data_IF_477265309059
#
_entry.id   IF_477265309059
#
_cell.length_a   1.000
_cell.length_b   1.000
_cell.length_c   1.000
_cell.angle_alpha   90.00
_cell.angle_beta   90.00
_cell.angle_gamma   90.00
#
_symmetry.space_group_name_H-M   'P 1'
#
loop_
_entity.id
_entity.type
_entity.pdbx_description
1 polymer ?
#
# COMPACT_ATOMS: atom_id res chain seq x y z
N UNK A 1 -22.23 9.22 10.79
CA UNK A 1 -20.90 8.75 10.09
C UNK A 1 -20.48 10.06 9.65
N UNK A 2 -19.42 10.47 9.80
CA UNK A 2 -19.13 11.50 9.29
C UNK A 2 -18.21 11.03 8.42
N UNK A 3 -18.60 11.51 7.03
CA UNK A 3 -17.78 11.56 5.84
C UNK A 3 -16.98 12.03 5.46
N UNK A 4 -15.73 11.50 5.41
CA UNK A 4 -14.42 11.91 5.51
C UNK A 4 -13.68 11.24 4.63
N UNK A 5 -13.49 12.02 3.69
CA UNK A 5 -12.81 11.95 1.90
C UNK A 5 -11.75 10.25 2.28
N UNK A 6 -11.90 9.43 1.49
CA UNK A 6 -10.19 8.74 1.88
C UNK A 6 -8.90 9.48 1.22
N UNK A 7 -7.69 9.62 2.08
CA UNK A 7 -6.60 9.48 0.92
C UNK A 7 -6.68 10.02 -0.29
N UNK A 8 -6.50 10.95 -0.57
CA UNK A 8 -6.54 11.31 -2.33
C UNK A 8 -7.45 11.72 -2.70
N UNK A 9 -8.90 11.74 -2.22
CA UNK A 9 -10.20 12.23 -2.14
C UNK A 9 -10.73 13.57 -2.11
N UNK A 10 -11.24 14.72 -2.80
CA UNK A 10 -12.13 15.71 -2.45
C UNK A 10 -11.28 17.09 -3.07
N UNK A 11 -11.03 17.91 -2.88
CA UNK A 11 -10.65 19.59 -3.04
C UNK A 11 -9.18 19.71 -1.90
N UNK A 12 -7.97 20.11 -3.42
CA UNK A 12 -6.76 19.79 -2.53
C UNK A 12 -6.60 21.36 -1.60
N UNK A 13 -6.18 20.76 -0.22
CA UNK A 13 -5.92 22.03 0.47
C UNK A 13 -4.37 22.38 0.83
N UNK A 14 -3.91 23.82 0.46
CA UNK A 14 -2.52 23.95 1.12
C UNK A 14 -2.47 23.81 2.45
N UNK A 15 -0.87 22.65 2.95
CA UNK A 15 -0.73 22.31 4.20
C UNK A 15 0.79 22.93 4.39
N UNK A 16 1.08 23.75 5.61
CA UNK A 16 2.35 24.20 5.65
C UNK A 16 2.97 22.86 6.92
N UNK A 17 4.03 22.36 6.68
CA UNK A 17 5.12 21.56 6.97
C UNK A 17 6.67 21.52 6.61
N UNK A 18 6.94 21.47 7.61
CA UNK A 18 8.87 21.61 7.84
C UNK A 18 9.67 20.20 7.68
N UNK A 19 10.92 21.08 6.81
CA UNK A 19 11.38 19.89 6.22
C UNK A 19 12.65 20.23 6.36
N UNK A 20 13.70 19.51 6.17
CA UNK A 20 15.37 19.43 6.08
C UNK A 20 15.03 20.26 4.36
N UNK A 21 16.46 20.94 4.73
CA UNK A 21 16.80 21.78 3.16
C UNK A 21 17.46 20.70 2.22
N UNK A 22 18.16 20.03 2.86
CA UNK A 22 18.89 18.77 1.86
C UNK A 22 17.49 17.93 1.46
N UNK A 23 16.48 18.06 1.64
CA UNK A 23 15.17 16.97 1.54
C UNK A 23 14.51 18.10 0.62
N UNK A 24 14.48 19.39 0.63
CA UNK A 24 14.13 19.91 -0.33
C UNK A 24 14.46 20.20 -1.46
N UNK A 25 15.87 19.99 -1.27
CA UNK A 25 16.84 20.55 -2.65
C UNK A 25 16.68 18.57 -3.18
N UNK A 26 16.61 17.62 -2.71
CA UNK A 26 16.62 16.04 -3.41
C UNK A 26 15.00 16.20 -3.80
N UNK A 27 13.93 16.81 -2.90
CA UNK A 27 12.59 16.77 -4.01
C UNK A 27 12.56 17.73 -5.06
N UNK A 28 13.09 18.75 -5.08
CA UNK A 28 13.21 19.65 -6.31
C UNK A 28 13.83 19.20 -7.47
N UNK A 29 15.34 18.36 -7.32
CA UNK A 29 15.69 17.68 -8.20
C UNK A 29 15.04 16.51 -8.82
N UNK A 30 14.36 15.98 -8.15
CA UNK A 30 13.32 15.08 -8.67
C UNK A 30 12.26 15.39 -9.29
N UNK A 31 11.48 16.11 -8.55
CA UNK A 31 10.04 16.65 -9.17
C UNK A 31 9.86 18.12 -10.24
N UNK A 32 11.32 18.73 -10.64
CA UNK A 32 11.29 19.86 -11.11
C UNK A 32 10.19 21.07 -10.12
N UNK A 33 9.59 21.89 -11.00
CA UNK A 33 9.34 23.27 -10.66
C UNK A 33 7.63 23.03 -9.92
N UNK A 34 7.00 21.85 -10.78
CA UNK A 34 5.15 21.81 -10.66
C UNK A 34 5.28 20.41 -10.08
N UNK A 35 6.00 19.17 -9.76
CA UNK A 35 5.70 18.14 -9.48
C UNK A 35 5.79 18.00 -8.48
N UNK A 36 6.50 19.35 -7.14
CA UNK A 36 6.73 18.52 -5.72
C UNK A 36 5.30 18.21 -4.80
N UNK A 37 4.25 18.95 -4.93
CA UNK A 37 3.15 18.67 -4.05
C UNK A 37 2.43 17.51 -4.69
N UNK A 38 2.22 16.76 -6.03
CA UNK A 38 1.86 15.70 -6.11
C UNK A 38 2.64 14.25 -6.08
N UNK A 39 3.86 14.76 -6.30
CA UNK A 39 4.83 13.40 -5.49
C UNK A 39 4.82 13.40 -3.57
N UNK A 40 4.53 14.66 -3.56
CA UNK A 40 4.71 14.24 -2.02
C UNK A 40 3.23 13.73 -1.78
N UNK A 41 2.09 14.27 -2.33
CA UNK A 41 0.66 13.70 -1.99
C UNK A 41 0.90 12.16 -1.90
N UNK A 42 1.51 11.55 -3.05
CA UNK A 42 1.57 10.47 -3.67
C UNK A 42 2.56 9.45 -2.61
N UNK A 43 3.60 9.99 -2.15
CA UNK A 43 4.05 9.56 -0.95
C UNK A 43 3.34 9.28 0.56
N UNK A 44 2.61 9.86 0.73
CA UNK A 44 1.41 10.16 1.77
C UNK A 44 0.53 8.87 2.09
N UNK A 45 0.28 9.02 0.96
CA UNK A 45 -0.77 8.37 0.15
C UNK A 45 -0.66 6.89 0.66
N UNK A 46 0.41 6.54 -0.22
CA UNK A 46 1.16 5.09 0.10
C UNK A 46 1.73 4.90 1.26
N UNK A 47 2.01 5.62 1.99
CA UNK A 47 2.41 5.70 3.60
C UNK A 47 1.28 5.00 4.38
N UNK A 48 -0.09 6.12 4.51
CA UNK A 48 -1.42 5.79 5.04
C UNK A 48 -1.70 4.54 4.49
N UNK A 49 -1.61 4.00 3.21
CA UNK A 49 -2.13 2.36 2.77
C UNK A 49 -1.37 1.67 3.53
N UNK A 50 -0.44 1.74 3.40
CA UNK A 50 0.48 0.89 4.10
C UNK A 50 0.27 0.16 5.67
N UNK A 51 0.12 1.34 6.54
CA UNK A 51 -0.03 1.63 8.06
C UNK A 51 -1.76 1.23 8.10
N UNK A 52 -2.56 1.50 7.14
CA UNK A 52 -3.91 0.41 7.73
C UNK A 52 -3.72 -0.84 6.87
N UNK A 53 -2.83 -1.14 6.13
CA UNK A 53 -2.33 -2.54 5.95
C UNK A 53 -2.36 -3.47 7.22
N UNK A 54 -1.14 -3.01 7.65
CA UNK A 54 -0.97 -3.16 9.03
C UNK A 54 -1.80 -3.62 9.67
N UNK A 55 -2.40 -2.49 10.16
CA UNK A 55 -3.36 -2.50 11.20
C UNK A 55 -4.02 -4.02 11.03
N UNK A 56 -4.83 -4.00 9.38
CA UNK A 56 -5.76 -4.62 9.13
C UNK A 56 -5.31 -6.38 9.45
N UNK A 57 -3.80 -6.41 8.82
CA UNK A 57 -2.80 -7.91 9.86
C UNK A 57 -2.82 -8.21 10.68
N UNK A 58 -2.75 -6.91 11.62
CA UNK A 58 -2.15 -6.94 13.10
C UNK A 58 -3.71 -7.52 13.31
N UNK A 59 -4.89 -7.15 13.43
CA UNK A 59 -6.23 -7.30 13.69
C UNK A 59 -6.69 -9.13 13.25
N UNK A 60 -6.25 -9.10 12.16
CA UNK A 60 -6.67 -10.42 11.29
C UNK A 60 -5.94 -11.53 12.25
N UNK A 61 -4.63 -11.16 12.56
CA UNK A 61 -3.76 -12.30 13.10
C UNK A 61 -4.34 -12.70 14.72
N UNK A 62 -4.48 -11.12 15.46
CA UNK A 62 -4.67 -11.47 16.21
C UNK A 62 -6.45 -12.34 16.37
N UNK A 63 -7.02 -12.87 16.21
CA UNK A 63 -8.20 -13.22 16.01
C UNK A 63 -7.82 -15.31 15.16
N UNK A 64 -7.23 -14.89 14.17
CA UNK A 64 -6.97 -16.04 13.39
C UNK A 64 -5.38 -16.55 13.86
N UNK A 65 -4.20 -16.43 14.28
CA UNK A 65 -2.98 -16.45 14.58
C UNK A 65 -2.47 -16.15 12.92
N UNK A 66 -1.05 -15.82 12.40
CA UNK A 66 -0.25 -15.67 11.52
C UNK A 66 -0.38 -16.78 10.19
N UNK A 67 -0.75 -16.32 9.11
CA UNK A 67 -1.04 -17.01 7.68
C UNK A 67 -0.06 -18.29 7.83
N UNK A 68 -0.17 -19.74 7.96
CA UNK A 68 0.66 -20.45 7.40
C UNK A 68 1.29 -20.26 5.76
N UNK A 69 2.65 -20.39 5.52
CA UNK A 69 3.12 -19.90 4.07
C UNK A 69 3.20 -21.05 3.68
N UNK A 70 2.90 -22.49 4.02
CA UNK A 70 2.73 -23.68 3.38
C UNK A 70 1.46 -23.76 3.10
N UNK A 71 0.07 -23.48 3.32
CA UNK A 71 -1.20 -23.17 2.99
C UNK A 71 -1.44 -22.58 2.24
N UNK A 72 -0.61 -21.40 2.41
CA UNK A 72 -1.25 -20.29 1.45
C UNK A 72 -0.47 -20.65 0.10
N UNK A 73 1.08 -21.36 0.06
CA UNK A 73 1.38 -21.96 -1.50
C UNK A 73 0.51 -22.70 -1.79
N UNK A 74 -0.14 -23.66 -1.13
CA UNK A 74 -0.85 -24.89 -2.07
C UNK A 74 -1.91 -24.01 -2.26
N UNK A 75 -2.84 -23.18 -1.88
CA UNK A 75 -3.86 -22.73 -2.12
C UNK A 75 -3.37 -21.63 -3.60
N UNK A 76 -2.57 -20.62 -3.62
CA UNK A 76 -1.72 -20.25 -4.97
C UNK A 76 -1.84 -21.73 -6.25
N UNK A 77 -1.08 -22.09 -6.07
CA UNK A 77 -1.00 -23.46 -6.71
C UNK A 77 -2.23 -23.77 -7.23
N UNK A 78 -3.81 -24.29 -6.77
CA UNK A 78 -5.09 -24.08 -7.10
C UNK A 78 -5.26 -22.78 -8.02
N UNK A 79 -5.02 -22.14 -7.45
CA UNK A 79 -5.70 -20.78 -8.17
C UNK A 79 -4.76 -20.58 -9.33
N UNK A 80 -4.01 -20.79 -9.51
CA UNK A 80 -2.93 -20.93 -10.92
C UNK A 80 -3.34 -22.32 -11.49
N UNK A 81 -3.88 -23.12 -11.50
CA UNK A 81 -4.56 -24.38 -12.20
C UNK A 81 -3.26 -25.80 -12.32
N UNK A 82 -2.32 -25.37 -11.03
CA UNK A 82 -1.33 -26.49 -10.90
C UNK A 82 -1.53 -27.78 -10.54
N UNK A 83 -3.00 -27.86 -10.11
CA UNK A 83 -2.95 -29.19 -8.91
C UNK A 83 -3.50 -29.87 -10.01
N UNK A 84 -4.29 -29.40 -11.77
CA UNK A 84 -5.01 -30.37 -12.59
C UNK A 84 -3.64 -30.79 -13.56
N UNK A 85 -2.59 -30.64 -13.61
CA UNK A 85 -1.42 -31.39 -14.53
C UNK A 85 -1.21 -32.76 -13.98
N UNK A 86 -1.73 -33.35 -13.10
CA UNK A 86 -1.39 -35.06 -12.37
C UNK A 86 -2.81 -35.79 -12.86
N UNK A 87 -3.31 -35.78 -13.50
CA UNK A 87 -4.66 -36.48 -13.24
C UNK A 87 -5.46 -37.02 -14.79
N UNK A 88 -4.34 -36.66 -15.82
CA UNK A 88 -5.12 -37.14 -17.41
C UNK A 88 -4.11 -36.64 -17.97
N UNK A 89 -3.45 -38.22 -18.03
CA UNK A 89 -2.14 -38.85 -18.70
C UNK A 89 -2.72 -40.62 -18.58
N UNK A 90 -3.01 -40.87 -19.09
CA UNK A 90 -3.34 -42.48 -19.31
C UNK A 90 -4.31 -42.75 -20.46
#
# INVERSE_FOLDING_TARGET
MVDTPPPGEGPTRPVSVSLHEGTIAALKARTGKRGMSAFIEGLIQRQLERDRLRELIEDSESVNGPADPAAVEAKRAILRGETAASSDAA
#
